data_IF_027736765122
#
_entry.id   IF_027736765122
#
_cell.length_a   1.000
_cell.length_b   1.000
_cell.length_c   1.000
_cell.angle_alpha   90.00
_cell.angle_beta   90.00
_cell.angle_gamma   90.00
#
_symmetry.space_group_name_H-M   'P 1'
#
loop_
_entity.id
_entity.type
_entity.pdbx_description
1 polymer ?
#
# COMPACT_ATOMS: atom_id res chain seq x y z
N UNK A 1 -21.26 3.69 -32.74
CA UNK A 1 -19.64 3.91 -31.86
C UNK A 1 -19.29 3.06 -31.07
N UNK A 2 -17.94 2.88 -31.33
CA UNK A 2 -16.62 1.77 -30.62
C UNK A 2 -17.16 1.99 -29.37
N UNK A 3 -17.31 1.46 -28.53
CA UNK A 3 -17.50 1.20 -27.00
C UNK A 3 -15.95 1.60 -26.39
N UNK A 4 -15.58 2.61 -25.46
CA UNK A 4 -14.33 2.86 -25.35
C UNK A 4 -13.49 1.50 -24.43
N UNK A 5 -12.51 0.99 -24.84
CA UNK A 5 -12.27 0.29 -24.15
C UNK A 5 -11.75 0.21 -22.48
N UNK A 6 -12.38 -0.20 -21.89
CA UNK A 6 -12.68 -0.63 -20.25
C UNK A 6 -10.93 0.14 -19.51
N UNK A 7 -11.00 1.07 -18.75
CA UNK A 7 -10.07 1.26 -17.98
C UNK A 7 -8.97 0.14 -17.03
N UNK A 8 -8.65 -0.30 -17.50
CA UNK A 8 -7.39 -1.39 -16.73
C UNK A 8 -6.63 -0.20 -15.12
N UNK A 9 -6.80 -0.75 -13.78
CA UNK A 9 -6.81 -0.20 -12.24
C UNK A 9 -6.20 -1.13 -11.82
N UNK A 10 -5.34 -1.12 -11.02
CA UNK A 10 -4.66 -1.40 -10.03
C UNK A 10 -5.77 -1.47 -8.77
N UNK A 11 -6.09 -2.66 -8.18
CA UNK A 11 -6.81 -2.72 -6.75
C UNK A 11 -5.86 -3.56 -6.07
N UNK A 12 -5.47 -2.99 -4.73
CA UNK A 12 -4.76 -3.21 -4.20
C UNK A 12 -4.55 -3.62 -2.88
N UNK A 13 -4.49 -4.76 -1.97
CA UNK A 13 -4.63 -4.86 -0.83
C UNK A 13 -3.47 -5.06 -0.18
N UNK A 14 -3.53 -3.67 0.94
CA UNK A 14 -1.96 -3.60 2.06
C UNK A 14 -1.97 -4.39 2.60
N UNK A 15 -1.04 -4.41 3.51
CA UNK A 15 -0.70 -5.34 4.96
C UNK A 15 -0.78 -6.77 5.14
N UNK A 16 -0.41 -7.49 3.46
CA UNK A 16 0.07 -8.61 3.86
C UNK A 16 1.11 -9.08 4.57
N UNK A 17 1.00 -10.03 5.49
CA UNK A 17 1.75 -10.62 6.60
C UNK A 17 1.89 -9.92 7.69
N UNK A 18 1.01 -8.71 8.23
CA UNK A 18 0.61 -8.09 9.40
C UNK A 18 -0.51 -8.87 10.52
N UNK A 19 -0.90 -10.28 9.90
CA UNK A 19 -1.70 -11.01 10.27
C UNK A 19 -2.38 -12.42 9.42
N UNK A 20 -2.24 -13.58 10.11
CA UNK A 20 -3.24 -14.70 9.59
C UNK A 20 -4.68 -14.56 9.04
N UNK A 21 -5.36 -13.73 9.62
CA UNK A 21 -6.44 -13.42 9.00
C UNK A 21 -6.73 -12.17 8.03
N UNK A 22 -5.80 -11.35 7.63
CA UNK A 22 -5.54 -10.35 6.87
C UNK A 22 -4.45 -11.45 5.59
N UNK A 23 -4.11 -12.09 5.93
CA UNK A 23 -3.19 -13.23 4.79
C UNK A 23 -4.32 -14.00 3.72
N UNK A 24 -5.19 -14.67 4.96
CA UNK A 24 -6.10 -15.42 4.28
C UNK A 24 -7.00 -14.43 3.37
N UNK A 25 -7.52 -13.48 3.72
CA UNK A 25 -8.77 -12.69 3.28
C UNK A 25 -7.99 -11.80 2.19
N UNK A 26 -6.59 -11.78 1.95
CA UNK A 26 -6.14 -11.17 0.80
C UNK A 26 -6.07 -12.84 -0.09
N UNK A 27 -5.69 -13.69 0.40
CA UNK A 27 -5.65 -14.57 -0.58
C UNK A 27 -6.74 -15.01 -1.36
N UNK A 28 -7.95 -15.38 -0.58
CA UNK A 28 -9.71 -15.29 -0.67
C UNK A 28 -10.12 -14.07 -2.32
N UNK A 29 -9.79 -13.36 -1.74
CA UNK A 29 -9.71 -12.32 -3.03
C UNK A 29 -8.58 -11.89 -4.42
N UNK A 30 -8.06 -12.98 -4.23
CA UNK A 30 -6.86 -13.05 -5.23
C UNK A 30 -7.27 -14.37 -6.33
N UNK A 31 -7.30 -14.60 -5.14
CA UNK A 31 -8.01 -16.44 -6.29
C UNK A 31 -9.26 -16.40 -6.66
N UNK A 32 -10.44 -15.34 -6.28
CA UNK A 32 -11.66 -15.04 -6.71
C UNK A 32 -11.36 -14.20 -8.06
N UNK A 33 -10.33 -13.40 -8.14
CA UNK A 33 -9.55 -12.41 -9.44
C UNK A 33 -10.64 -11.17 -8.89
N UNK A 34 -10.93 -10.56 -7.90
CA UNK A 34 -11.49 -9.58 -7.05
C UNK A 34 -10.24 -8.78 -6.58
N UNK A 35 -9.09 -8.64 -6.52
CA UNK A 35 -7.87 -8.01 -6.33
C UNK A 35 -6.73 -8.40 -7.47
N UNK A 36 -5.88 -7.67 -7.79
CA UNK A 36 -4.61 -7.77 -8.55
C UNK A 36 -3.43 -7.29 -8.02
N UNK A 37 -3.32 -6.62 -7.28
CA UNK A 37 -2.10 -6.60 -6.53
C UNK A 37 -1.95 -6.51 -5.05
N UNK A 38 -1.31 -6.35 -3.87
CA UNK A 38 -0.76 -7.02 -2.61
C UNK A 38 0.61 -6.20 -2.46
N UNK A 39 0.59 -6.06 -1.17
CA UNK A 39 1.73 -5.76 -0.63
C UNK A 39 2.00 -5.88 0.37
N UNK A 40 3.56 -6.53 0.90
CA UNK A 40 3.94 -7.76 1.34
C UNK A 40 4.97 -6.77 3.14
N UNK A 41 4.52 -6.83 3.82
CA UNK A 41 5.37 -6.74 4.94
C UNK A 41 6.44 -7.68 5.41
N UNK A 42 7.47 -7.66 5.74
CA UNK A 42 8.22 -8.05 6.13
C UNK A 42 8.99 -8.55 7.33
N UNK A 43 8.58 -7.53 7.96
CA UNK A 43 8.57 -7.15 9.46
C UNK A 43 7.72 -7.66 10.31
N UNK A 44 6.34 -8.30 9.42
CA UNK A 44 5.25 -8.61 9.67
C UNK A 44 5.14 -10.05 10.35
N UNK A 45 4.41 -9.74 11.57
CA UNK A 45 4.30 -11.26 12.68
C UNK A 45 4.00 -12.62 11.76
N UNK A 46 2.88 -12.65 10.52
CA UNK A 46 2.40 -13.35 9.58
C UNK A 46 3.24 -14.01 8.38
N UNK A 47 4.28 -13.08 8.37
CA UNK A 47 5.09 -13.56 6.51
C UNK A 47 6.21 -14.25 7.36
N UNK A 48 5.66 -16.09 7.60
CA UNK A 48 6.46 -16.79 7.26
C UNK A 48 6.67 -17.88 5.73
N UNK A 49 7.53 -18.52 6.13
CA UNK A 49 7.43 -19.41 4.86
C UNK A 49 6.49 -19.86 4.08
N UNK A 50 5.64 -20.66 4.64
CA UNK A 50 4.57 -20.70 4.26
C UNK A 50 3.14 -20.52 3.90
N UNK A 51 3.17 -18.71 4.26
CA UNK A 51 2.46 -18.11 3.82
C UNK A 51 3.31 -17.12 2.45
N UNK A 52 4.54 -16.68 2.18
CA UNK A 52 4.88 -16.97 1.53
C UNK A 52 4.56 -18.07 -0.23
N UNK A 53 4.61 -18.89 0.33
CA UNK A 53 4.53 -20.28 -0.96
C UNK A 53 3.04 -19.68 -1.11
N UNK A 54 1.80 -20.06 -0.15
CA UNK A 54 0.57 -19.68 -0.21
C UNK A 54 0.59 -18.49 -1.26
N UNK A 55 0.92 -17.46 -0.79
CA UNK A 55 0.45 -16.33 -1.44
C UNK A 55 1.08 -16.38 -2.91
N UNK A 56 2.01 -16.82 -3.70
CA UNK A 56 2.47 -17.05 -4.79
C UNK A 56 2.11 -18.12 -5.20
N UNK A 57 1.16 -19.03 -4.43
CA UNK A 57 0.30 -19.59 -5.30
C UNK A 57 -1.02 -19.32 -5.62
N UNK A 58 -1.70 -18.64 -4.66
CA UNK A 58 -2.57 -17.35 -5.13
C UNK A 58 -2.38 -16.77 -6.00
N UNK A 59 -1.96 -16.09 -6.27
CA UNK A 59 -1.06 -14.78 -7.04
C UNK A 59 -1.14 -16.16 -8.85
N UNK A 60 -0.84 -16.82 -8.36
CA UNK A 60 -0.93 -17.55 -10.05
C UNK A 60 -1.93 -17.96 -10.84
N UNK A 61 -2.98 -17.58 -9.96
CA UNK A 61 -4.30 -17.74 -10.20
C UNK A 61 -5.02 -16.98 -10.73
N UNK A 62 -4.44 -15.52 -10.62
CA UNK A 62 -4.98 -14.31 -10.97
C UNK A 62 -3.79 -13.52 -12.48
N UNK A 63 -4.25 -13.95 -13.71
CA UNK A 63 -3.25 -13.37 -14.44
C UNK A 63 -2.78 -11.73 -14.27
N UNK A 64 -1.94 -11.08 -14.09
CA UNK A 64 -1.76 -9.99 -14.14
C UNK A 64 -1.75 -9.84 -11.82
N UNK A 65 -1.78 -10.29 -11.40
CA UNK A 65 -1.40 -9.98 -9.85
C UNK A 65 -0.04 -9.86 -9.75
N UNK A 66 -0.01 -8.63 -9.40
CA UNK A 66 1.35 -7.99 -8.60
C UNK A 66 1.71 -8.26 -7.79
N UNK A 67 2.86 -8.63 -7.13
CA UNK A 67 3.13 -8.74 -5.08
C UNK A 67 4.01 -7.76 -5.07
N UNK A 68 3.77 -6.60 -4.57
CA UNK A 68 5.42 -5.38 -3.91
C UNK A 68 5.21 -5.73 -2.57
N UNK A 69 6.46 -4.65 -2.25
CA UNK A 69 6.94 -4.81 -1.03
C UNK A 69 6.22 -3.69 -0.24
N UNK A 70 5.66 -4.00 1.27
CA UNK A 70 4.95 -2.73 1.75
C UNK A 70 6.11 -2.28 3.07
N UNK A 71 6.76 -1.30 2.34
CA UNK A 71 7.86 -0.94 3.42
C UNK A 71 7.20 -0.43 4.89
N UNK A 72 7.44 -1.37 5.97
CA UNK A 72 7.05 -0.59 7.19
C UNK A 72 7.81 -0.30 8.20
N UNK A 73 7.80 1.50 8.18
CA UNK A 73 8.66 1.87 9.31
C UNK A 73 7.95 2.68 10.22
N UNK A 74 7.06 2.30 10.87
CA UNK A 74 6.06 2.88 12.00
C UNK A 74 5.82 1.97 13.40
N UNK A 75 5.45 2.20 14.32
CA UNK A 75 5.49 1.55 15.41
C UNK A 75 3.73 0.68 15.08
N UNK A 76 3.32 -0.36 15.91
CA UNK A 76 5.04 -1.37 16.42
C UNK A 76 5.43 -2.22 16.23
N UNK A 77 6.22 -2.20 14.80
CA UNK A 77 7.36 -2.97 14.24
C UNK A 77 8.42 -2.26 14.66
N UNK A 78 9.37 -3.71 14.59
CA UNK A 78 10.74 -3.46 15.00
C UNK A 78 11.48 -3.46 13.39
N UNK A 79 12.71 -2.67 13.13
CA UNK A 79 13.66 -2.96 12.21
C UNK A 79 14.29 -3.88 11.68
N UNK A 80 14.55 -4.30 10.57
CA UNK A 80 15.71 -5.34 10.63
C UNK A 80 16.80 -5.09 10.86
N UNK A 81 17.26 -3.61 10.59
CA UNK A 81 18.87 -3.32 11.06
C UNK A 81 18.81 -3.03 12.48
N UNK A 82 19.89 -3.46 12.58
CA UNK A 82 20.42 -3.40 14.44
C UNK A 82 20.73 -1.90 15.12
N UNK A 83 21.18 -0.98 14.27
CA UNK A 83 21.16 0.46 14.49
C UNK A 83 20.56 1.73 13.67
N UNK A 84 19.02 1.09 13.61
CA UNK A 84 18.49 1.54 13.24
C UNK A 84 17.95 2.83 14.26
N UNK A 85 17.67 4.25 13.95
CA UNK A 85 17.34 5.41 14.70
C UNK A 85 16.58 6.33 13.93
N UNK A 86 15.82 7.15 14.64
CA UNK A 86 15.36 6.86 15.43
C UNK A 86 14.18 5.95 16.12
N UNK A 87 13.90 5.81 17.11
CA UNK A 87 13.54 4.33 17.97
C UNK A 87 12.03 4.53 19.22
N UNK A 88 11.31 4.42 19.37
CA UNK A 88 10.62 3.97 20.84
C UNK A 88 10.64 2.70 21.94
N UNK A 89 11.79 2.93 22.27
CA UNK A 89 12.06 1.50 22.60
C UNK A 89 12.78 0.68 21.44
N UNK A 90 12.47 -0.85 21.11
CA UNK A 90 12.69 -1.54 20.79
C UNK A 90 12.26 -1.24 19.41
N UNK A 91 10.82 -0.67 19.34
CA UNK A 91 10.31 -0.32 18.17
C UNK A 91 10.55 0.53 17.22
N UNK A 92 10.00 1.01 15.68
CA UNK A 92 9.74 2.15 15.09
C UNK A 92 9.08 3.41 15.92
N UNK A 93 9.21 4.53 15.69
CA UNK A 93 8.11 5.71 15.80
C UNK A 93 7.07 5.48 15.50
N UNK A 94 5.93 5.55 16.22
CA UNK A 94 4.90 5.89 16.30
C UNK A 94 3.97 6.62 15.10
N UNK A 95 3.68 6.75 13.90
CA UNK A 95 2.88 7.48 12.54
C UNK A 95 3.41 9.16 13.19
N UNK A 96 2.33 8.93 13.90
CA UNK A 96 2.49 10.69 14.33
C UNK A 96 3.72 11.12 15.03
N UNK A 97 4.85 10.49 15.30
CA UNK A 97 5.60 11.33 15.97
C UNK A 97 7.13 11.22 14.50
N UNK A 98 6.83 10.21 13.98
CA UNK A 98 7.42 9.74 12.67
C UNK A 98 7.28 11.54 11.64
N UNK A 99 6.05 11.30 11.28
CA UNK A 99 5.59 12.34 10.55
C UNK A 99 6.44 13.83 11.06
N UNK A 100 5.89 14.13 12.48
CA UNK A 100 6.50 15.41 12.95
C UNK A 100 8.39 15.28 13.12
N UNK A 101 8.70 14.63 13.02
CA UNK A 101 10.39 13.95 13.39
C UNK A 101 11.26 14.35 11.81
N UNK A 102 10.11 14.09 10.74
CA UNK A 102 10.33 14.52 9.45
C UNK A 102 9.90 15.44 8.94
N UNK A 103 8.93 16.16 9.42
CA UNK A 103 8.76 17.65 9.01
C UNK A 103 9.39 18.48 10.08
N UNK A 104 9.64 18.19 10.78
CA UNK A 104 11.06 19.05 11.65
C UNK A 104 12.17 18.72 11.05
N UNK A 105 12.93 18.03 9.84
CA UNK A 105 14.34 17.83 9.55
C UNK A 105 15.06 16.96 10.72
N UNK A 106 14.40 16.31 11.42
CA UNK A 106 15.17 15.41 12.81
C UNK A 106 15.25 14.03 12.21
N UNK A 107 15.62 13.37 11.15
CA UNK A 107 15.58 12.02 11.05
C UNK A 107 16.76 12.20 9.75
N UNK A 108 17.53 10.65 10.12
CA UNK A 108 19.18 10.90 9.45
C UNK A 108 18.06 9.54 8.10
N UNK A 109 18.28 10.39 7.12
CA UNK A 109 17.51 9.19 5.61
C UNK A 109 18.50 8.12 5.37
N UNK A 110 19.95 8.21 6.12
CA UNK A 110 20.60 6.99 5.60
C UNK A 110 19.92 5.70 6.65
N UNK A 111 19.77 5.63 7.82
CA UNK A 111 18.69 4.89 8.56
C UNK A 111 17.54 4.31 8.04
N UNK A 112 16.94 5.14 7.23
CA UNK A 112 16.10 4.90 6.35
C UNK A 112 16.32 3.90 4.86
N UNK A 113 17.09 4.37 4.44
CA UNK A 113 17.80 3.82 3.10
C UNK A 113 18.05 2.58 3.49
N UNK A 114 18.93 2.39 4.80
CA UNK A 114 19.54 1.10 5.20
C UNK A 114 18.55 0.14 5.61
N UNK A 115 17.28 0.31 6.60
CA UNK A 115 16.11 -0.38 6.71
C UNK A 115 15.51 -1.39 5.39
N UNK A 116 15.30 -0.17 4.26
CA UNK A 116 14.47 0.04 2.94
C UNK A 116 14.81 -1.22 2.28
N UNK A 117 16.59 -1.08 2.33
CA UNK A 117 17.27 -2.35 1.16
C UNK A 117 17.24 -3.38 2.59
N UNK A 118 17.48 -3.31 3.54
CA UNK A 118 16.94 -4.49 4.32
C UNK A 118 15.74 -5.14 4.09
N UNK A 119 14.68 -4.46 4.07
CA UNK A 119 13.41 -5.37 3.60
C UNK A 119 13.46 -5.73 2.45
N UNK A 120 13.75 -5.30 1.25
CA UNK A 120 14.01 -5.41 -0.22
C UNK A 120 14.96 -6.83 -0.18
N UNK A 121 15.98 -6.68 0.53
CA UNK A 121 16.52 -8.33 0.27
C UNK A 121 16.03 -9.14 1.48
N UNK A 122 15.23 -8.89 2.34
CA UNK A 122 14.62 -9.92 3.11
C UNK A 122 13.31 -10.29 2.01
N UNK A 123 12.64 -8.81 1.23
CA UNK A 123 11.84 -9.93 0.65
C UNK A 123 12.21 -10.52 -0.92
N UNK A 124 13.56 -10.71 -1.35
CA UNK A 124 14.13 -10.91 -2.55
C UNK A 124 14.84 -12.15 -2.13
N UNK A 125 15.13 -12.59 -1.42
CA UNK A 125 15.50 -13.71 -0.61
C UNK A 125 14.21 -14.84 -0.22
N UNK A 126 12.84 -14.36 -0.03
CA UNK A 126 11.81 -14.90 0.01
C UNK A 126 11.13 -15.25 -0.98
N UNK A 127 10.67 -14.53 -1.94
CA UNK A 127 9.95 -14.46 -3.00
C UNK A 127 10.90 -14.88 -4.33
N UNK A 128 12.10 -14.98 -4.09
CA UNK A 128 13.47 -15.32 -5.25
C UNK A 128 13.35 -14.50 -6.26
N UNK A 129 12.23 -13.19 -6.15
CA UNK A 129 12.34 -12.41 -7.23
C UNK A 129 12.63 -10.85 -6.79
N UNK A 130 12.75 -9.97 -7.14
CA UNK A 130 12.53 -8.56 -7.12
C UNK A 130 10.97 -8.25 -7.04
N UNK A 131 10.68 -7.36 -6.11
CA UNK A 131 8.68 -6.92 -5.43
C UNK A 131 8.50 -6.10 -7.27
N UNK A 132 7.21 -6.04 -7.76
CA UNK A 132 6.68 -5.74 -8.71
C UNK A 132 6.57 -4.42 -8.65
N UNK A 133 6.06 -3.70 -7.49
CA UNK A 133 6.23 -2.80 -6.59
C UNK A 133 6.48 -2.19 -5.60
N UNK A 134 6.59 -0.72 -4.99
CA UNK A 134 7.21 -0.79 -3.56
C UNK A 134 5.97 0.35 -3.07
N UNK A 135 5.88 0.03 -1.49
CA UNK A 135 4.78 1.26 -0.88
C UNK A 135 5.44 1.03 0.59
N UNK A 136 4.74 2.12 1.07
CA UNK A 136 4.82 2.04 2.59
C UNK A 136 3.93 1.61 3.43
N UNK A 137 3.94 1.39 4.55
CA UNK A 137 3.06 1.32 5.38
C UNK A 137 2.67 2.66 6.13
N UNK A 138 1.20 2.76 6.20
CA UNK A 138 0.57 4.36 6.49
C UNK A 138 1.42 5.86 5.20
N UNK A 139 1.74 4.74 4.59
CA UNK A 139 2.00 5.93 3.06
C UNK A 139 3.39 6.73 3.51
N UNK A 140 4.36 6.15 4.64
CA UNK A 140 5.40 6.74 5.65
C UNK A 140 6.75 6.76 4.00
N UNK A 141 6.97 6.48 3.06
CA UNK A 141 7.25 6.72 1.93
C UNK A 141 7.40 8.38 1.69
N UNK A 142 6.35 8.33 1.85
CA UNK A 142 5.94 9.92 1.31
C UNK A 142 6.61 10.99 1.89
N UNK A 143 6.54 10.48 3.52
CA UNK A 143 7.16 11.41 4.78
C UNK A 143 8.54 12.33 4.50
N UNK A 144 9.04 13.85 4.27
CA UNK A 144 10.21 14.06 4.62
C UNK A 144 11.48 13.42 5.27
N UNK A 145 12.67 13.40 4.49
CA UNK A 145 14.18 12.81 4.47
C UNK A 145 13.31 10.73 4.51
N UNK A 146 12.67 10.32 5.50
CA UNK A 146 12.26 9.08 4.93
C UNK A 146 12.00 8.80 3.41
N UNK A 147 11.02 9.59 2.42
CA UNK A 147 11.19 9.31 1.29
C UNK A 147 12.72 9.64 0.89
N UNK A 148 13.16 9.91 1.02
CA UNK A 148 14.89 10.41 0.47
C UNK A 148 15.16 9.03 0.36
N UNK A 149 15.74 8.65 1.68
CA UNK A 149 16.12 7.22 2.06
C UNK A 149 15.38 6.37 1.21
N UNK A 150 13.73 6.38 1.32
CA UNK A 150 13.10 5.08 0.09
C UNK A 150 13.70 5.33 -1.11
N UNK A 151 13.79 6.21 -1.78
CA UNK A 151 13.62 6.61 -3.24
C UNK A 151 15.40 5.78 -3.41
N UNK A 152 16.38 6.11 -2.85
CA UNK A 152 17.49 6.17 -3.10
C UNK A 152 18.00 4.28 -2.60
N UNK A 153 17.10 3.98 -1.50
CA UNK A 153 17.01 1.99 -1.47
C UNK A 153 16.44 1.45 -2.67
N UNK A 154 15.14 2.28 -3.17
CA UNK A 154 14.30 1.48 -4.13
C UNK A 154 15.12 1.95 -5.68
N UNK A 155 15.80 2.55 -6.19
CA UNK A 155 16.59 2.95 -7.22
C UNK A 155 17.66 1.63 -7.15
N UNK A 156 18.58 1.70 -6.01
CA UNK A 156 19.57 0.90 -5.68
C UNK A 156 19.21 -0.39 -5.93
N UNK A 157 17.99 -1.15 -5.28
CA UNK A 157 17.97 -2.00 -5.00
C UNK A 157 16.41 -3.06 -6.20
N UNK A 158 15.89 -2.43 -5.97
CA UNK A 158 14.92 -2.79 -7.14
C UNK A 158 14.09 -1.72 -8.09
N UNK A 159 15.48 -1.31 -9.44
CA UNK A 159 14.63 -0.22 -10.13
C UNK A 159 13.49 -0.15 -11.18
N UNK A 160 13.78 -1.88 -11.40
CA UNK A 160 12.21 -1.72 -12.37
C UNK A 160 11.22 -1.89 -11.31
N UNK A 161 10.89 -1.99 -10.18
CA UNK A 161 9.88 -1.83 -9.13
C UNK A 161 9.30 -0.34 -9.33
N UNK A 162 7.88 -0.13 -9.58
CA UNK A 162 7.37 1.02 -9.42
C UNK A 162 6.90 1.21 -8.74
N UNK A 163 6.46 2.81 -7.72
CA UNK A 163 6.68 3.16 -6.42
C UNK A 163 5.10 3.74 -6.23
N UNK A 164 4.13 3.41 -5.40
CA UNK A 164 3.07 4.11 -5.14
C UNK A 164 3.44 5.73 -4.74
N UNK A 165 2.54 6.51 -5.25
CA UNK A 165 2.24 7.92 -5.28
C UNK A 165 0.66 8.23 -4.27
N UNK A 166 0.39 8.69 -3.02
CA UNK A 166 -0.40 8.98 -2.63
C UNK A 166 -1.30 10.21 -3.36
N UNK A 167 -1.03 10.84 -4.07
CA UNK A 167 -1.61 11.80 -4.56
C UNK A 167 -2.94 11.38 -5.78
N UNK A 168 -4.02 12.10 -5.67
CA UNK A 168 -4.87 12.33 -6.91
C UNK A 168 -5.10 13.83 -7.41
N UNK A 169 -5.73 13.34 -8.63
CA UNK A 169 -5.68 14.25 -9.73
C UNK A 169 -7.22 15.09 -9.57
N UNK A 170 -7.60 15.29 -8.14
CA UNK A 170 -9.15 15.99 -7.99
C UNK A 170 -8.94 17.27 -8.27
N UNK A 171 -9.78 18.22 -8.58
CA UNK A 171 -10.18 19.61 -8.35
C UNK A 171 -10.08 20.40 -6.95
N UNK A 172 -9.22 21.49 -6.87
CA UNK A 172 -9.08 21.78 -5.50
C UNK A 172 -9.60 22.02 -4.82
N UNK A 173 -11.32 22.28 -5.10
CA UNK A 173 -12.09 22.19 -4.07
C UNK A 173 -12.75 20.85 -3.47
N UNK A 174 -12.21 19.71 -4.48
CA UNK A 174 -12.79 18.64 -3.65
C UNK A 174 -11.65 17.91 -2.38
N UNK A 175 -10.21 18.37 -3.11
CA UNK A 175 -9.07 18.35 -2.20
C UNK A 175 -9.06 19.43 -1.07
N UNK A 176 -9.73 20.49 -0.71
CA UNK A 176 -9.96 21.12 0.44
C UNK A 176 -11.30 20.39 1.51
N UNK A 177 -11.96 19.39 0.50
CA UNK A 177 -12.66 18.94 1.47
C UNK A 177 -11.89 18.19 2.59
N UNK A 178 -10.94 17.42 2.40
CA UNK A 178 -10.52 16.28 3.17
C UNK A 178 -9.17 16.81 3.53
N UNK A 179 -8.30 17.02 4.84
CA UNK A 179 -7.17 17.54 5.63
C UNK A 179 -6.44 16.60 5.17
N UNK A 180 -7.10 15.29 5.33
CA UNK A 180 -5.82 14.28 5.14
C UNK A 180 -5.65 14.14 3.82
N UNK A 181 -6.45 14.00 3.08
CA UNK A 181 -6.47 13.95 1.68
C UNK A 181 -5.03 15.38 0.84
N UNK A 182 -5.12 16.27 1.23
CA UNK A 182 -4.53 17.58 1.11
C UNK A 182 -3.19 17.48 1.55
N UNK A 183 -2.74 16.84 2.94
CA UNK A 183 -1.44 16.64 3.70
C UNK A 183 -1.26 15.44 2.12
N UNK A 184 -2.17 14.32 2.25
CA UNK A 184 -0.86 13.36 1.10
C UNK A 184 -0.71 13.77 0.04
N UNK A 185 -1.50 14.12 -0.57
CA UNK A 185 -1.44 15.32 -1.89
C UNK A 185 -0.10 16.14 -2.06
N UNK A 186 0.26 17.01 -1.01
CA UNK A 186 1.61 17.80 -0.84
C UNK A 186 2.53 16.79 -0.50
N UNK A 187 2.47 15.86 0.23
CA UNK A 187 3.73 14.86 0.44
C UNK A 187 4.17 14.16 -0.96
N UNK A 188 2.75 13.65 -1.56
CA UNK A 188 2.99 13.21 -2.54
C UNK A 188 3.29 13.76 -4.14
N UNK A 189 3.17 15.14 -4.05
CA UNK A 189 4.00 16.04 -5.14
C UNK A 189 5.16 15.96 -5.17
N UNK A 190 5.80 16.09 -3.69
CA UNK A 190 7.62 16.18 -3.73
C UNK A 190 8.14 14.27 -3.77
N UNK A 191 7.24 13.61 -3.36
CA UNK A 191 7.98 12.49 -3.96
C UNK A 191 7.46 11.58 -5.19
N UNK A 192 6.81 12.12 -6.05
CA UNK A 192 6.19 12.81 -7.30
C UNK A 192 8.08 12.72 -8.21
N UNK A 193 7.99 14.28 -7.78
CA UNK A 193 9.30 14.98 -8.02
C UNK A 193 10.64 13.96 -7.67
N UNK A 194 10.73 13.43 -6.57
CA UNK A 194 12.08 12.88 -6.31
C UNK A 194 12.52 11.31 -6.78
N UNK A 195 11.08 10.66 -6.96
CA UNK A 195 11.08 9.65 -7.64
C UNK A 195 11.47 9.58 -8.97
N UNK A 196 11.01 10.12 -10.02
CA UNK A 196 10.84 10.76 -10.96
C UNK A 196 12.19 11.06 -11.64
N UNK A 197 12.83 12.19 -10.66
CA UNK A 197 14.14 12.47 -11.38
C UNK A 197 15.38 11.28 -11.08
N UNK A 198 15.09 10.16 -10.05
CA UNK A 198 15.93 9.27 -9.84
C UNK A 198 15.42 8.03 -10.70
N UNK A 199 14.36 8.54 -11.79
CA UNK A 199 13.78 7.34 -13.31
C UNK A 199 13.10 6.36 -12.43
N UNK A 200 12.29 6.16 -11.34
CA UNK A 200 11.90 5.19 -10.62
C UNK A 200 10.21 5.75 -11.30
N UNK A 201 9.46 4.42 -12.14
CA UNK A 201 7.85 4.95 -12.28
C UNK A 201 6.96 4.97 -11.21
N UNK A 202 5.90 5.07 -11.36
CA UNK A 202 5.15 5.47 -10.61
C UNK A 202 3.59 5.63 -10.62
N UNK A 203 1.99 5.27 -9.83
CA UNK A 203 0.88 5.35 -10.65
C UNK A 203 1.02 6.23 -10.91
N UNK A 204 -0.07 6.87 -11.95
CA UNK A 204 -0.77 7.90 -12.48
C UNK A 204 -1.51 8.52 -11.48
N UNK A 205 -2.65 7.41 -10.60
CA UNK A 205 -3.59 8.76 -10.17
C UNK A 205 -3.71 7.48 -8.94
N UNK A 206 -4.16 7.67 -7.60
CA UNK A 206 -4.26 7.04 -6.15
C UNK A 206 -5.84 7.47 -5.70
N UNK A 207 -6.24 6.44 -5.28
CA UNK A 207 -7.51 6.38 -4.35
C UNK A 207 -7.26 5.67 -3.18
N UNK A 208 -8.36 5.07 -2.86
CA UNK A 208 -8.61 4.12 -1.18
C UNK A 208 -8.08 4.94 -0.05
N UNK A 209 -7.42 6.05 -0.05
CA UNK A 209 -7.75 6.84 1.12
C UNK A 209 -9.04 7.34 1.99
N UNK A 210 -9.30 6.86 3.12
CA UNK A 210 -10.26 7.48 3.50
C UNK A 210 -10.01 7.55 5.13
N UNK A 211 -11.25 8.18 5.58
CA UNK A 211 -11.18 8.10 7.31
C UNK A 211 -12.09 6.98 7.60
N UNK A 212 -11.70 6.14 7.76
CA UNK A 212 -12.18 5.03 8.49
C UNK A 212 -12.63 4.55 9.68
N UNK A 213 -12.13 5.68 10.38
CA UNK A 213 -13.20 5.84 12.27
C UNK A 213 -15.21 6.31 11.56
N UNK A 214 -15.20 6.28 10.93
CA UNK A 214 -16.66 6.88 10.53
C UNK A 214 -17.30 5.88 9.86
N UNK A 215 -18.06 5.38 10.08
CA UNK A 215 -19.11 4.20 9.40
C UNK A 215 -19.18 5.21 8.48
N UNK A 216 -18.98 4.05 7.25
CA UNK A 216 -18.70 4.37 5.49
C UNK A 216 -19.40 3.37 4.92
N UNK A 217 -20.24 3.52 3.78
CA UNK A 217 -20.56 2.40 2.98
C UNK A 217 -19.41 2.17 2.13
N UNK A 218 -18.93 1.71 1.78
CA UNK A 218 -17.59 1.24 1.62
C UNK A 218 -18.18 0.95 -0.47
N UNK A 219 -19.32 0.15 -0.53
CA UNK A 219 -19.87 0.47 -2.04
C UNK A 219 -20.08 2.26 -2.69
N UNK A 220 -20.72 2.87 -1.72
CA UNK A 220 -20.42 4.05 -1.87
C UNK A 220 -18.86 4.82 -2.30
N UNK A 221 -17.97 4.75 -1.07
CA UNK A 221 -16.72 4.67 -1.16
C UNK A 221 -16.05 3.99 -2.37
N UNK A 222 -16.25 3.33 -2.77
CA UNK A 222 -15.61 2.52 -4.19
C UNK A 222 -15.64 3.16 -5.42
N UNK A 223 -17.48 2.99 -5.59
CA UNK A 223 -17.60 4.35 -6.65
C UNK A 223 -16.66 5.37 -6.75
N UNK A 224 -17.06 6.54 -5.85
CA UNK A 224 -16.25 7.71 -5.71
C UNK A 224 -15.03 7.13 -5.59
N UNK A 225 -14.04 6.08 -5.39
CA UNK A 225 -12.60 6.13 -5.81
C UNK A 225 -12.27 5.50 -7.15
N UNK A 226 -13.39 4.98 -7.92
CA UNK A 226 -13.16 4.93 -9.00
C UNK A 226 -13.67 6.11 -10.42
N UNK A 227 -13.87 7.15 -10.08
CA UNK A 227 -14.20 8.31 -10.51
C UNK A 227 -13.02 9.44 -10.54
N UNK A 228 -12.77 9.93 -11.99
CA UNK A 228 -11.85 10.19 -12.29
C UNK A 228 -10.49 9.39 -12.58
N UNK A 229 -10.38 8.43 -11.85
CA UNK A 229 -9.26 7.55 -11.66
C UNK A 229 -8.67 7.50 -13.15
N UNK A 230 -7.31 7.84 -13.41
CA UNK A 230 -6.66 7.25 -15.01
C UNK A 230 -6.52 5.53 -14.95
N UNK A 231 -6.64 5.66 -16.39
CA UNK A 231 -5.89 4.22 -16.77
C UNK A 231 -4.57 4.01 -16.03
N UNK A 232 -4.05 3.05 -15.54
CA UNK A 232 -3.53 2.22 -14.60
C UNK A 232 -3.31 2.68 -13.18
N UNK A 233 -3.90 3.52 -13.15
CA UNK A 233 -4.37 3.94 -11.54
C UNK A 233 -4.83 3.21 -10.48
N UNK A 234 -4.29 3.14 -9.22
CA UNK A 234 -4.27 2.84 -8.10
C UNK A 234 -5.19 2.58 -7.09
N UNK A 235 -5.78 1.95 -6.86
CA UNK A 235 -6.90 1.95 -5.29
C UNK A 235 -6.77 1.10 -3.90
N UNK A 236 -6.36 1.60 -3.59
CA UNK A 236 -5.66 1.02 -2.09
C UNK A 236 -6.56 0.47 -0.78
N UNK A 237 -7.27 -0.69 -0.75
CA UNK A 237 -7.88 -1.36 0.53
C UNK A 237 -6.94 -2.00 1.28
N UNK A 238 -8.04 -2.27 2.50
CA UNK A 238 -7.27 -2.90 3.47
C UNK A 238 -8.14 -4.24 4.19
N UNK A 239 -8.45 -5.64 3.13
CA UNK A 239 -9.35 -6.28 3.43
C UNK A 239 -8.82 -6.92 4.60
N UNK A 240 -9.41 -7.95 4.97
CA UNK A 240 -8.94 -8.91 6.36
C UNK A 240 -9.91 -9.00 6.91
N UNK A 241 -9.53 -10.49 7.85
CA UNK A 241 -10.35 -11.19 9.07
C UNK A 241 -10.00 -10.65 10.10
N UNK A 242 -10.61 -10.15 11.11
CA UNK A 242 -9.96 -10.18 12.47
C UNK A 242 -9.96 -11.16 12.99
N UNK A 243 -8.45 -10.42 14.05
CA UNK A 243 -7.81 -11.89 14.79
C UNK A 243 -7.50 -11.09 15.82
N UNK A 244 -6.87 -11.91 16.59
CA UNK A 244 -6.24 -11.29 18.18
C UNK A 244 -4.77 -10.69 17.87
N UNK A 245 -4.01 -11.04 17.12
CA UNK A 245 -2.86 -10.44 16.48
C UNK A 245 -3.27 -9.43 15.73
N UNK A 246 -4.16 -8.79 14.68
CA UNK A 246 -4.33 -8.11 14.03
C UNK A 246 -4.99 -6.77 15.02
N UNK A 247 -6.14 -7.31 16.45
CA UNK A 247 -6.20 -6.21 17.15
C UNK A 247 -5.41 -5.67 18.04
N UNK A 248 -4.33 -6.84 18.21
CA UNK A 248 -3.04 -5.57 18.90
C UNK A 248 -1.86 -5.08 18.38
N UNK A 249 -2.31 -5.37 17.00
CA UNK A 249 -1.15 -4.02 16.45
C UNK A 249 -1.92 -3.04 15.50
N UNK A 250 -3.25 -3.05 15.03
CA UNK A 250 -3.48 -2.01 14.00
C UNK A 250 -5.24 -2.01 15.14
N UNK A 251 -5.19 -0.44 14.81
CA UNK A 251 -6.44 0.26 14.97
C UNK A 251 -7.71 0.03 14.14
N UNK A 252 -7.47 -0.35 12.79
CA UNK A 252 -8.15 -0.62 11.84
C UNK A 252 -8.39 -2.03 12.05
N UNK A 253 -9.48 -2.16 12.32
CA UNK A 253 -10.29 -4.09 12.61
C UNK A 253 -10.91 -4.37 11.97
N UNK A 254 -12.49 -3.96 12.50
CA UNK A 254 -13.75 -4.06 11.76
C UNK A 254 -13.94 -3.68 10.45
N UNK A 255 -13.59 -2.77 9.88
CA UNK A 255 -13.38 -2.27 8.94
C UNK A 255 -12.94 -3.20 7.31
N UNK A 256 -11.94 -3.66 8.23
CA UNK A 256 -10.98 -4.72 7.03
C UNK A 256 -12.04 -5.89 6.91
N UNK A 257 -13.28 -6.32 7.88
CA UNK A 257 -14.07 -7.43 7.01
C UNK A 257 -15.22 -7.31 6.26
N UNK A 258 -16.19 -5.68 6.27
CA UNK A 258 -16.41 -4.78 5.38
C UNK A 258 -16.12 -4.70 4.16
N UNK A 259 -14.72 -4.49 4.13
CA UNK A 259 -14.25 -4.03 2.71
C UNK A 259 -14.01 -5.46 1.89
N UNK A 260 -13.41 -7.01 2.94
CA UNK A 260 -13.43 -7.58 2.38
C UNK A 260 -15.23 -8.67 2.01
N UNK A 261 -15.92 -8.23 2.62
CA UNK A 261 -17.47 -8.69 2.34
C UNK A 261 -17.69 -7.79 0.94
N UNK A 262 -17.27 -6.63 0.75
CA UNK A 262 -17.63 -6.17 -0.11
C UNK A 262 -16.76 -6.18 -1.55
N UNK A 263 -16.21 -6.65 -1.64
CA UNK A 263 -14.94 -6.90 -2.20
C UNK A 263 -15.21 -8.20 -3.24
N UNK A 264 -15.74 -9.22 -2.17
CA UNK A 264 -16.10 -10.41 -2.36
C UNK A 264 -17.15 -10.44 -3.04
N UNK A 265 -18.28 -10.00 -3.15
CA UNK A 265 -19.31 -10.06 -3.63
C UNK A 265 -19.83 -9.16 -4.61
N UNK A 266 -20.83 -9.66 -5.04
CA UNK A 266 -21.48 -9.20 -6.56
C UNK A 266 -21.41 -7.76 -6.97
N UNK A 267 -21.59 -6.89 -5.97
CA UNK A 267 -22.37 -5.49 -5.75
C UNK A 267 -20.51 -5.04 -6.44
N UNK A 268 -19.70 -5.54 -6.01
CA UNK A 268 -18.26 -4.87 -6.57
C UNK A 268 -18.10 -4.81 -7.92
N UNK A 269 -18.52 -6.19 -8.58
CA UNK A 269 -18.51 -7.07 -9.79
C UNK A 269 -19.05 -5.88 -11.13
N UNK A 270 -20.21 -5.84 -10.30
CA UNK A 270 -21.00 -4.60 -10.83
C UNK A 270 -21.08 -3.40 -10.95
N UNK A 271 -20.24 -3.07 -10.20
CA UNK A 271 -19.91 -1.64 -9.93
C UNK A 271 -18.10 -1.51 -10.84
N UNK A 272 -17.51 -2.47 -11.37
CA UNK A 272 -16.71 -2.41 -12.44
C UNK A 272 -16.96 -2.36 -13.66
N UNK A 273 -17.96 -3.26 -13.77
CA UNK A 273 -18.86 -3.19 -15.06
C UNK A 273 -19.27 -1.94 -15.46
N UNK A 274 -20.12 -1.39 -14.81
CA UNK A 274 -20.97 -0.22 -15.18
C UNK A 274 -19.92 1.25 -14.66
N UNK A 275 -18.84 0.80 -14.01
CA UNK A 275 -18.04 2.09 -14.40
C UNK A 275 -16.97 1.92 -15.46
N UNK A 276 -16.79 0.84 -16.63
CA UNK A 276 -16.36 0.63 -17.36
C UNK A 276 -14.77 0.54 -17.14
N UNK A 277 -14.33 -0.33 -15.93
CA UNK A 277 -13.01 -0.63 -15.27
C UNK A 277 -13.30 -2.11 -15.15
N UNK A 278 -11.78 -2.80 -15.35
CA UNK A 278 -11.16 -3.85 -15.45
C UNK A 278 -9.79 -3.75 -14.30
N UNK A 279 -9.81 -5.19 -13.36
CA UNK A 279 -8.59 -5.76 -12.61
C UNK A 279 -7.58 -6.34 -13.47
N UNK A 280 -8.23 -6.52 -14.52
CA UNK A 280 -7.42 -7.28 -15.35
C UNK A 280 -7.08 -6.65 -17.16
#
# INVERSE_FOLDING_TARGET
MSAAAPRRIWLCADDYGISPGVNRAIRDLIERGRLNATSVMMVGPAIGRSEIEALQASAKLSPRCAIGLHVTLSAPFRPLTMHFRPLDGDMFLAFPKLLRAGLTRRLDREFFRNEVKAQLVAFMEAFGSAPDFVDGHQHVQLYPQVRDGFVDAVTDGAPNAWVRQGGRDLPLAQRLASPKAMVLDILSAQFRRRAGSAGLSFNPGFAGAYDFTRAADFGALMRQFLEGLPDDGLVMCHPGFVDDILAGLDPMTDVREREHAYLAGDAFARLLTDSGVTLG
#
